data_IF_192712565464
#
_entry.id   IF_192712565464
#
_cell.length_a   1.000
_cell.length_b   1.000
_cell.length_c   1.000
_cell.angle_alpha   90.00
_cell.angle_beta   90.00
_cell.angle_gamma   90.00
#
_symmetry.space_group_name_H-M   'P 1'
#
loop_
_entity.id
_entity.type
_entity.pdbx_description
1 polymer ?
#
# COMPACT_ATOMS: atom_id res chain seq x y z
N UNK A 1 -13.35 20.83 -10.35
CA UNK A 1 -13.90 20.51 -9.00
C UNK A 1 -14.53 21.09 -7.70
N UNK A 2 -15.76 21.37 -7.43
CA UNK A 2 -16.26 22.44 -6.31
C UNK A 2 -15.60 21.94 -4.91
N UNK A 3 -15.82 23.00 -4.21
CA UNK A 3 -15.12 23.73 -3.08
C UNK A 3 -15.72 22.14 -1.80
N UNK A 4 -17.16 22.04 -1.91
CA UNK A 4 -17.52 21.34 -1.63
C UNK A 4 -16.89 19.32 -1.68
N UNK A 5 -16.29 19.21 -2.17
CA UNK A 5 -15.85 17.85 -2.57
C UNK A 5 -14.37 17.99 -2.20
N UNK A 6 -13.24 19.44 -2.12
CA UNK A 6 -12.40 19.75 -2.00
C UNK A 6 -11.96 19.67 -0.80
N UNK A 7 -13.22 20.33 0.26
CA UNK A 7 -12.89 19.81 2.01
C UNK A 7 -13.03 18.58 2.37
N UNK A 8 -13.06 17.75 1.70
CA UNK A 8 -13.60 16.19 2.33
C UNK A 8 -12.04 15.07 2.01
N UNK A 9 -11.32 15.92 0.85
CA UNK A 9 -9.60 15.08 0.92
C UNK A 9 -9.18 15.27 2.17
N UNK A 10 -8.29 14.41 2.86
CA UNK A 10 -8.20 13.76 3.76
C UNK A 10 -8.57 14.70 4.88
N UNK A 11 -10.14 14.84 4.83
CA UNK A 11 -10.96 14.78 6.18
C UNK A 11 -10.78 13.62 7.21
N UNK A 12 -10.48 13.94 8.71
CA UNK A 12 -10.87 12.49 9.52
C UNK A 12 -11.85 12.04 9.88
N UNK A 13 -12.70 12.82 9.48
CA UNK A 13 -14.40 12.25 9.88
C UNK A 13 -14.49 11.59 9.09
N UNK A 14 -15.12 11.90 7.40
CA UNK A 14 -15.26 11.31 5.95
C UNK A 14 -14.72 10.17 6.10
N UNK A 15 -12.95 10.40 6.78
CA UNK A 15 -12.40 9.07 6.12
C UNK A 15 -12.71 7.95 7.07
N UNK A 16 -12.47 8.39 8.39
CA UNK A 16 -13.44 7.18 9.70
C UNK A 16 -14.63 6.55 9.63
N UNK A 17 -15.47 7.54 8.40
CA UNK A 17 -16.55 7.26 7.90
C UNK A 17 -16.85 5.83 7.13
N UNK A 18 -16.23 6.46 5.81
CA UNK A 18 -15.85 5.03 4.75
C UNK A 18 -15.19 4.24 4.65
N UNK A 19 -14.00 4.43 5.94
CA UNK A 19 -13.78 2.96 6.48
C UNK A 19 -14.78 2.27 7.19
N UNK A 20 -15.31 2.39 7.92
CA UNK A 20 -16.46 1.65 8.82
C UNK A 20 -17.34 1.32 8.01
N UNK A 21 -17.88 2.17 6.80
CA UNK A 21 -18.64 1.79 5.71
C UNK A 21 -18.27 0.46 4.80
N UNK A 22 -16.80 0.40 4.64
CA UNK A 22 -16.49 -0.69 3.71
C UNK A 22 -16.17 -2.04 5.02
N UNK A 23 -15.45 -1.54 5.80
CA UNK A 23 -15.31 -3.10 6.85
C UNK A 23 -16.37 -3.40 7.16
N UNK A 24 -17.26 -2.71 7.53
CA UNK A 24 -18.99 -3.54 7.55
C UNK A 24 -19.09 -4.08 6.65
N UNK A 25 -19.18 -3.77 5.41
CA UNK A 25 -19.05 -4.26 3.92
C UNK A 25 -18.48 -5.34 3.70
N UNK A 26 -17.06 -5.92 4.59
CA UNK A 26 -16.44 -6.73 4.14
C UNK A 26 -17.02 -7.91 5.25
N UNK A 27 -17.41 -7.00 5.83
CA UNK A 27 -18.21 -8.07 7.43
C UNK A 27 -19.18 -8.97 7.09
N UNK A 28 -19.82 -8.31 6.40
CA UNK A 28 -21.41 -9.01 5.74
C UNK A 28 -21.04 -9.74 4.83
N UNK A 29 -20.01 -9.65 4.18
CA UNK A 29 -19.68 -10.23 2.30
C UNK A 29 -18.61 -11.50 2.64
N UNK A 30 -17.93 -11.54 4.03
CA UNK A 30 -17.28 -12.49 4.35
C UNK A 30 -17.73 -14.05 4.57
N UNK A 31 -19.31 -13.94 4.92
CA UNK A 31 -19.70 -15.84 4.49
C UNK A 31 -19.58 -16.11 3.37
N UNK A 32 -20.14 -14.98 2.60
CA UNK A 32 -19.51 -15.08 0.93
C UNK A 32 -18.36 -15.75 0.45
N UNK A 33 -17.53 -15.36 0.89
CA UNK A 33 -16.07 -15.91 1.11
C UNK A 33 -15.50 -16.80 2.11
N UNK A 34 -15.58 -17.00 2.89
CA UNK A 34 -15.12 -17.84 3.97
C UNK A 34 -16.73 -19.08 4.50
N UNK A 35 -15.89 -19.98 4.35
CA UNK A 35 -16.72 -20.80 5.48
C UNK A 35 -16.76 -20.88 7.06
N UNK A 36 -17.93 -20.99 7.74
CA UNK A 36 -18.09 -20.98 8.81
C UNK A 36 -16.81 -21.45 10.00
N UNK A 37 -16.21 -22.07 9.50
CA UNK A 37 -14.58 -22.70 10.55
C UNK A 37 -13.56 -21.70 9.69
N UNK A 38 -13.69 -20.73 9.05
CA UNK A 38 -12.49 -19.85 8.41
C UNK A 38 -11.76 -19.92 7.41
N UNK A 39 -11.81 -21.05 6.93
CA UNK A 39 -11.53 -21.80 5.60
C UNK A 39 -11.83 -20.66 4.17
N UNK A 40 -10.73 -20.22 3.68
CA UNK A 40 -11.16 -19.46 2.63
C UNK A 40 -11.96 -20.33 1.48
N UNK A 41 -12.86 -19.82 0.78
CA UNK A 41 -13.56 -20.24 -0.56
C UNK A 41 -13.31 -19.62 -1.80
N UNK A 42 -12.07 -20.30 -2.44
CA UNK A 42 -11.78 -19.41 -3.72
C UNK A 42 -12.90 -19.77 -4.82
N UNK A 43 -13.34 -18.21 -5.20
CA UNK A 43 -14.05 -18.21 -6.79
C UNK A 43 -13.58 -18.48 -7.83
N UNK A 44 -12.19 -18.30 -8.03
CA UNK A 44 -11.31 -18.71 -8.61
C UNK A 44 -10.23 -19.00 -8.31
N UNK A 45 -8.82 -18.48 -7.77
CA UNK A 45 -7.69 -18.71 -7.29
C UNK A 45 -7.51 -18.75 -5.90
N UNK A 46 -7.01 -19.48 -5.22
CA UNK A 46 -6.13 -20.00 -4.01
C UNK A 46 -5.49 -18.92 -3.70
N UNK A 47 -5.65 -17.94 -2.62
CA UNK A 47 -4.71 -17.12 -2.22
C UNK A 47 -4.41 -16.76 -0.68
N UNK A 48 -3.18 -16.86 -0.29
CA UNK A 48 -2.88 -17.29 1.21
C UNK A 48 -2.93 -15.45 2.06
N UNK A 49 -3.06 -14.22 0.90
CA UNK A 49 -2.77 -13.17 1.60
C UNK A 49 -4.46 -12.55 2.14
N UNK A 50 -5.42 -13.26 1.44
CA UNK A 50 -6.58 -12.74 1.54
C UNK A 50 -6.88 -12.93 3.45
N UNK A 51 -6.60 -14.01 3.70
CA UNK A 51 -6.92 -14.01 5.36
C UNK A 51 -6.18 -13.39 6.22
N UNK A 52 -4.93 -12.92 5.74
CA UNK A 52 -4.44 -11.32 6.25
C UNK A 52 -4.83 -10.38 5.89
N UNK A 53 -4.87 -9.83 5.09
CA UNK A 53 -5.49 -8.45 4.57
C UNK A 53 -6.94 -8.21 4.90
N UNK A 54 -7.78 -8.69 5.59
CA UNK A 54 -8.85 -8.58 5.68
C UNK A 54 -9.44 -8.88 7.35
N UNK A 55 -8.30 -9.11 8.26
CA UNK A 55 -8.31 -9.64 9.67
C UNK A 55 -8.59 -8.46 9.62
N UNK A 56 -8.20 -6.80 10.08
CA UNK A 56 -8.46 -5.54 10.67
C UNK A 56 -10.30 -5.33 10.30
N UNK A 57 -10.65 -5.69 9.12
CA UNK A 57 -12.55 -5.48 9.39
C UNK A 57 -12.99 -6.32 9.94
N UNK A 58 -12.88 -7.25 10.63
CA UNK A 58 -13.34 -8.13 11.63
C UNK A 58 -12.82 -7.97 12.86
N UNK A 59 -11.45 -7.72 13.39
CA UNK A 59 -10.79 -7.36 14.46
C UNK A 59 -11.19 -5.98 15.17
N UNK A 60 -11.81 -5.13 14.44
CA UNK A 60 -12.13 -3.85 14.63
C UNK A 60 -13.55 -3.42 15.14
N UNK A 61 -14.15 -4.61 14.87
CA UNK A 61 -15.77 -4.45 14.27
C UNK A 61 -16.35 -5.10 16.68
N UNK A 62 -16.60 -4.32 16.89
CA UNK A 62 -17.55 -3.92 18.45
C UNK A 62 -18.18 -5.10 18.56
N UNK A 63 -18.79 -5.59 17.52
CA UNK A 63 -19.56 -7.55 17.63
C UNK A 63 -18.52 -8.53 17.94
N UNK A 64 -18.94 -8.91 19.24
CA UNK A 64 -17.82 -10.14 19.15
C UNK A 64 -17.99 -11.07 18.33
N UNK A 65 -19.04 -11.87 17.83
CA UNK A 65 -19.46 -12.61 16.91
C UNK A 65 -18.67 -12.50 15.33
N UNK A 66 -18.22 -11.35 14.70
CA UNK A 66 -17.53 -10.69 14.27
C UNK A 66 -16.05 -10.54 14.51
N UNK A 67 -15.59 -10.43 15.63
CA UNK A 67 -13.99 -10.53 16.00
C UNK A 67 -13.44 -12.22 16.36
N UNK A 68 -14.74 -13.00 16.78
CA UNK A 68 -14.58 -14.73 16.78
C UNK A 68 -14.59 -15.28 15.34
N UNK A 69 -15.38 -14.65 14.75
CA UNK A 69 -15.06 -15.25 12.54
C UNK A 69 -14.07 -14.89 12.16
N UNK A 70 -13.56 -13.29 12.27
CA UNK A 70 -11.58 -12.94 12.52
C UNK A 70 -10.83 -13.80 12.49
N UNK A 71 -11.07 -13.86 14.02
CA UNK A 71 -9.98 -15.04 14.35
C UNK A 71 -10.41 -16.47 14.03
N UNK A 72 -11.21 -17.05 13.62
CA UNK A 72 -11.63 -18.21 12.91
C UNK A 72 -10.48 -18.16 11.49
N UNK A 73 -10.80 -17.19 10.76
CA UNK A 73 -10.25 -16.77 9.06
C UNK A 73 -8.38 -17.17 9.36
N UNK A 74 -7.97 -15.87 10.59
CA UNK A 74 -6.61 -15.50 10.48
C UNK A 74 -6.04 -17.31 11.28
N UNK A 75 -6.75 -17.93 12.25
CA UNK A 75 -6.48 -19.85 12.60
C UNK A 75 -6.19 -20.20 10.92
N UNK A 76 -7.25 -20.24 10.26
CA UNK A 76 -7.39 -21.24 9.17
C UNK A 76 -6.52 -20.32 7.79
N UNK A 77 -5.83 -19.56 8.63
CA UNK A 77 -4.77 -18.91 7.34
C UNK A 77 -3.70 -20.00 6.69
N UNK A 78 -3.31 -19.73 5.56
CA UNK A 78 -2.04 -20.55 4.86
C UNK A 78 -0.99 -19.69 5.22
N UNK A 79 0.15 -20.47 4.94
CA UNK A 79 1.58 -19.69 4.81
C UNK A 79 1.81 -19.56 6.27
N UNK A 80 1.46 -19.65 7.32
CA UNK A 80 2.34 -19.76 8.83
C UNK A 80 3.82 -20.89 8.64
N UNK A 81 3.93 -21.73 7.80
CA UNK A 81 5.36 -22.51 7.82
C UNK A 81 6.23 -21.98 6.86
N UNK A 82 5.77 -21.04 6.23
CA UNK A 82 6.75 -20.35 5.30
C UNK A 82 6.77 -18.92 4.81
N UNK A 83 7.85 -18.26 4.65
CA UNK A 83 7.97 -17.13 4.72
C UNK A 83 6.82 -16.27 3.41
N UNK A 84 6.44 -15.24 3.33
CA UNK A 84 6.22 -15.12 1.95
C UNK A 84 5.72 -13.35 2.68
N UNK A 85 6.43 -12.45 1.94
CA UNK A 85 6.23 -10.85 2.66
C UNK A 85 5.11 -10.49 2.71
N UNK A 86 3.99 -10.74 1.84
CA UNK A 86 3.22 -9.83 2.13
C UNK A 86 1.55 -10.98 3.53
N UNK A 87 1.75 -11.85 3.21
CA UNK A 87 1.53 -12.53 4.76
C UNK A 87 2.44 -12.25 6.34
N UNK A 88 3.67 -12.31 6.11
CA UNK A 88 4.46 -11.56 7.52
C UNK A 88 4.52 -10.28 7.25
N UNK A 89 4.45 -9.54 6.74
CA UNK A 89 4.18 -8.12 6.61
C UNK A 89 3.00 -7.90 7.49
N UNK A 90 2.01 -8.73 7.07
CA UNK A 90 0.53 -8.28 7.53
C UNK A 90 0.27 -8.57 8.90
N UNK A 91 1.09 -10.03 9.36
CA UNK A 91 1.51 -10.59 10.24
C UNK A 91 1.96 -9.47 11.85
N UNK A 92 2.86 -9.12 10.78
CA UNK A 92 3.59 -7.57 12.34
C UNK A 92 2.88 -6.23 12.27
N UNK A 93 1.88 -6.09 10.91
CA UNK A 93 0.89 -5.08 11.66
C UNK A 93 -0.23 -4.95 12.37
N UNK A 94 -0.73 -6.88 12.02
CA UNK A 94 -1.97 -6.60 12.82
C UNK A 94 -2.02 -7.73 14.12
N UNK A 95 -0.55 -7.89 14.24
CA UNK A 95 -0.33 -7.91 15.53
C UNK A 95 -0.26 -6.70 16.83
N UNK A 96 0.67 -5.89 16.08
CA UNK A 96 0.51 -4.62 16.64
C UNK A 96 -0.96 -4.18 17.04
N UNK A 97 -1.79 -3.92 15.66
CA UNK A 97 -2.95 -3.00 16.16
C UNK A 97 -4.05 -3.59 16.44
N UNK A 98 -3.80 -4.93 16.51
CA UNK A 98 -5.00 -5.84 16.98
C UNK A 98 -4.77 -6.82 17.80
N UNK A 99 -3.51 -7.57 18.45
CA UNK A 99 -3.58 -8.39 19.11
C UNK A 99 -3.78 -8.43 20.25
N UNK A 100 -4.58 -7.48 20.79
CA UNK A 100 -5.33 -7.53 22.35
C UNK A 100 -6.70 -8.02 21.63
N UNK A 101 -7.59 -8.10 20.45
CA UNK A 101 -8.77 -8.33 19.97
C UNK A 101 -8.47 -10.26 19.31
N UNK A 102 -7.32 -10.33 19.21
CA UNK A 102 -6.60 -11.51 18.82
C UNK A 102 -6.58 -12.84 20.12
N UNK A 103 -6.85 -14.23 19.54
CA UNK A 103 -6.59 -15.62 20.61
C UNK A 103 -5.67 -15.24 21.61
N UNK A 104 -5.28 -15.96 22.47
CA UNK A 104 -3.99 -16.00 22.68
C UNK A 104 -3.12 -16.65 22.03
N UNK A 105 -3.36 -17.89 21.00
CA UNK A 105 -2.52 -18.33 20.68
C UNK A 105 -2.32 -17.87 19.69
N UNK A 106 -3.33 -17.45 18.91
CA UNK A 106 -2.98 -16.88 17.59
C UNK A 106 -1.90 -15.54 17.56
N UNK A 107 -1.62 -14.98 18.91
CA UNK A 107 -1.04 -13.89 18.94
C UNK A 107 0.63 -14.98 19.42
N UNK A 108 0.87 -16.09 20.23
CA UNK A 108 2.00 -16.85 20.09
C UNK A 108 2.34 -17.11 18.86
N UNK A 109 1.34 -17.96 17.91
CA UNK A 109 1.42 -17.89 16.73
C UNK A 109 2.09 -17.00 15.32
N UNK A 110 1.67 -15.77 15.96
CA UNK A 110 2.06 -14.69 15.21
C UNK A 110 3.41 -14.54 15.34
N UNK A 111 4.09 -14.38 16.90
CA UNK A 111 5.06 -14.01 17.38
C UNK A 111 6.37 -15.40 16.63
N UNK A 112 6.16 -16.50 16.87
CA UNK A 112 6.59 -17.74 16.38
C UNK A 112 7.14 -16.99 14.86
N UNK A 113 5.90 -17.13 14.20
CA UNK A 113 6.41 -16.49 12.62
C UNK A 113 7.02 -15.40 12.79
N UNK A 114 6.92 -14.47 13.22
CA UNK A 114 7.79 -12.81 12.87
C UNK A 114 9.31 -13.28 13.78
N UNK A 115 9.97 -14.26 14.77
CA UNK A 115 10.90 -14.37 15.07
C UNK A 115 11.09 -15.26 13.78
N UNK A 116 10.72 -16.51 13.13
CA UNK A 116 10.96 -17.27 12.36
C UNK A 116 11.48 -16.90 11.06
N UNK A 117 10.94 -16.05 10.60
CA UNK A 117 10.72 -15.30 9.16
C UNK A 117 11.18 -13.89 9.38
N UNK A 118 11.42 -12.95 10.18
CA UNK A 118 11.81 -11.22 10.29
C UNK A 118 13.55 -11.12 9.62
N UNK A 119 14.19 -11.87 10.19
CA UNK A 119 15.97 -12.13 10.18
C UNK A 119 16.43 -13.34 9.45
N UNK A 120 15.62 -13.78 9.65
CA UNK A 120 16.38 -15.55 9.00
C UNK A 120 17.72 -15.90 9.00
N UNK A 121 17.99 -15.84 9.77
CA UNK A 121 19.51 -16.06 10.17
C UNK A 121 20.85 -14.74 9.18
N UNK A 122 20.64 -13.74 10.03
CA UNK A 122 21.04 -12.15 9.08
C UNK A 122 20.78 -12.15 7.58
N UNK A 123 19.43 -12.48 6.89
CA UNK A 123 19.29 -12.98 5.65
C UNK A 123 19.96 -13.71 4.75
N UNK A 124 20.30 -15.19 5.32
CA UNK A 124 20.69 -16.46 4.70
C UNK A 124 19.79 -17.11 4.54
N UNK A 125 18.28 -17.25 5.10
CA UNK A 125 17.20 -17.74 5.17
C UNK A 125 16.61 -16.79 4.18
N UNK A 126 15.35 -17.23 3.94
CA UNK A 126 14.25 -16.52 3.24
C UNK A 126 13.45 -15.78 4.40
N UNK A 127 13.08 -14.41 4.37
CA UNK A 127 12.63 -13.70 5.73
C UNK A 127 12.98 -12.33 4.91
N UNK A 128 12.18 -11.47 5.90
CA UNK A 128 12.24 -10.02 5.28
C UNK A 128 14.16 -9.35 5.08
N UNK A 129 14.23 -9.58 5.37
CA UNK A 129 16.10 -9.11 5.87
C UNK A 129 17.23 -9.57 4.70
N UNK A 130 16.32 -10.49 3.62
CA UNK A 130 17.12 -11.16 2.69
C UNK A 130 17.31 -9.54 1.72
N UNK A 131 18.68 -9.68 0.91
CA UNK A 131 18.95 -8.71 -0.29
C UNK A 131 18.18 -8.22 -1.12
N UNK A 132 16.91 -9.21 -1.93
CA UNK A 132 15.97 -8.80 -2.73
C UNK A 132 14.83 -7.87 -1.85
N UNK A 133 15.01 -8.03 -0.82
CA UNK A 133 14.03 -6.45 -0.29
C UNK A 133 14.97 -5.23 0.62
N UNK A 134 15.89 -5.32 0.48
CA UNK A 134 16.43 -3.54 0.06
C UNK A 134 16.18 -3.06 -1.17
N UNK A 135 15.81 -1.60 -0.72
CA UNK A 135 15.61 -1.11 -2.08
C UNK A 135 16.40 -0.47 -3.22
N UNK A 136 16.15 -0.95 -3.97
CA UNK A 136 17.16 -0.87 -5.39
C UNK A 136 16.83 0.04 -6.28
N UNK A 137 15.84 0.58 -6.64
CA UNK A 137 15.41 0.95 -7.57
C UNK A 137 14.30 0.24 -9.09
N UNK A 138 13.32 -0.58 -7.81
CA UNK A 138 12.82 -0.99 -8.14
C UNK A 138 11.76 -2.38 -7.27
N UNK A 139 10.71 -2.17 -7.88
CA UNK A 139 9.86 -3.56 -6.63
C UNK A 139 9.33 -3.14 -5.46
N UNK A 140 9.58 -1.41 -5.65
CA UNK A 140 9.58 -0.35 -3.90
C UNK A 140 8.52 -1.27 -2.69
N UNK A 141 7.03 -1.67 -3.13
CA UNK A 141 6.68 -2.65 -2.75
C UNK A 141 6.83 -3.38 -1.87
N UNK A 142 7.74 -4.58 -1.93
CA UNK A 142 8.28 -5.45 -1.47
C UNK A 142 9.26 -5.18 -0.17
N UNK A 143 10.19 -4.63 -0.89
CA UNK A 143 11.08 -4.04 0.51
C UNK A 143 9.88 -2.60 1.48
N UNK A 144 9.27 -2.03 0.93
CA UNK A 144 8.79 -1.45 2.10
C UNK A 144 7.96 -2.54 3.18
N UNK A 145 7.09 -3.24 2.38
CA UNK A 145 6.31 -4.33 3.50
C UNK A 145 7.70 -4.93 5.03
N UNK A 146 8.48 -5.23 4.08
CA UNK A 146 9.67 -5.87 4.50
C UNK A 146 10.63 -5.39 5.43
N UNK A 147 10.56 -3.62 5.10
CA UNK A 147 10.76 -2.81 6.42
C UNK A 147 9.83 -2.88 7.88
N UNK A 148 8.78 -2.41 7.11
CA UNK A 148 7.13 -2.95 7.83
C UNK A 148 7.59 -4.08 8.90
N UNK A 149 8.02 -4.96 8.29
CA UNK A 149 7.95 -6.22 9.43
C UNK A 149 9.16 -6.16 10.64
N UNK A 150 10.77 -5.97 9.34
CA UNK A 150 11.78 -5.80 10.53
C UNK A 150 11.26 -5.17 11.90
N UNK A 151 10.80 -3.65 11.17
CA UNK A 151 10.94 -3.06 12.48
C UNK A 151 9.24 -3.18 13.82
N UNK A 152 8.52 -3.76 13.38
CA UNK A 152 7.46 -4.08 13.92
C UNK A 152 7.08 -5.44 14.75
N UNK A 153 8.31 -6.29 14.13
CA UNK A 153 8.63 -7.61 14.85
C UNK A 153 9.73 -7.15 15.44
N UNK A 154 10.83 -6.20 15.38
CA UNK A 154 11.67 -6.09 16.18
C UNK A 154 11.27 -5.26 17.46
N UNK A 155 9.99 -4.29 17.29
CA UNK A 155 9.44 -3.87 18.45
C UNK A 155 8.59 -4.78 18.89
N UNK A 156 7.80 -5.93 18.76
CA UNK A 156 7.33 -7.31 19.21
C UNK A 156 8.26 -7.88 19.77
N UNK A 157 9.49 -8.47 19.59
CA UNK A 157 9.68 -8.98 19.90
C UNK A 157 11.40 -8.80 20.95
N UNK A 158 11.42 -7.46 20.84
CA UNK A 158 12.52 -7.02 21.84
C UNK A 158 13.36 -7.42 21.15
N UNK A 159 13.60 -7.28 19.45
CA UNK A 159 15.03 -7.66 18.82
C UNK A 159 15.70 -6.37 18.31
N UNK A 160 16.33 -5.73 19.25
CA UNK A 160 17.14 -4.56 18.63
C UNK A 160 18.14 -4.85 17.14
N UNK A 161 18.28 -5.77 16.95
CA UNK A 161 19.15 -6.29 15.49
C UNK A 161 17.78 -6.58 14.09
N UNK A 162 16.72 -6.85 14.97
CA UNK A 162 16.07 -6.61 13.82
C UNK A 162 15.68 -5.27 13.63
N UNK A 163 15.13 -4.20 14.57
CA UNK A 163 15.11 -2.40 14.64
C UNK A 163 16.00 -2.25 13.44
N UNK A 164 16.98 -2.52 13.90
CA UNK A 164 18.58 -2.06 13.13
C UNK A 164 18.92 -2.32 11.97
N UNK A 165 18.60 -3.69 11.26
CA UNK A 165 18.26 -4.28 9.87
C UNK A 165 16.76 -2.99 9.25
N UNK A 166 15.98 -3.61 10.20
CA UNK A 166 14.49 -2.33 9.31
C UNK A 166 14.76 -0.63 9.39
N UNK A 167 15.68 -0.13 10.12
CA UNK A 167 16.23 1.34 10.32
C UNK A 167 17.33 1.27 8.63
N UNK A 168 17.94 0.21 8.64
CA UNK A 168 19.06 0.45 7.49
C UNK A 168 18.07 0.22 6.07
N UNK A 169 16.92 -0.29 5.80
CA UNK A 169 16.22 -0.35 4.78
C UNK A 169 15.28 0.94 4.74
N UNK A 170 15.15 1.40 5.83
CA UNK A 170 14.23 2.70 6.02
C UNK A 170 15.53 3.90 5.49
N UNK A 171 16.42 3.55 6.03
CA UNK A 171 17.59 5.22 5.30
C UNK A 171 18.06 4.96 3.84
N UNK A 172 17.86 3.21 3.68
CA UNK A 172 17.72 3.23 2.22
C UNK A 172 16.75 4.02 1.06
N UNK A 173 15.41 3.65 1.58
CA UNK A 173 14.02 4.32 0.96
C UNK A 173 14.36 6.22 0.74
N UNK A 174 14.64 6.74 2.34
CA UNK A 174 14.63 7.99 2.56
C UNK A 174 16.43 8.63 1.70
N UNK A 175 17.20 8.09 1.51
CA UNK A 175 18.44 8.46 0.70
C UNK A 175 17.59 8.14 -1.01
N UNK A 176 16.72 7.01 -1.35
CA UNK A 176 16.13 6.97 -2.51
C UNK A 176 15.41 8.24 -2.97
N UNK A 177 14.50 8.54 -1.57
CA UNK A 177 13.36 10.32 -1.53
C UNK A 177 14.46 11.16 -1.95
N UNK A 178 15.61 11.45 -1.32
CA UNK A 178 16.20 12.63 -1.47
C UNK A 178 17.12 12.32 -2.70
N UNK A 179 17.60 11.69 -3.27
CA UNK A 179 17.91 11.72 -4.36
C UNK A 179 17.22 11.24 -5.60
N UNK A 180 16.16 11.34 -5.45
CA UNK A 180 14.76 11.29 -6.53
C UNK A 180 13.56 11.65 -6.02
N UNK A 181 13.00 11.87 -6.58
CA UNK A 181 11.48 12.43 -6.53
C UNK A 181 10.56 11.33 -6.11
N UNK A 182 10.34 10.58 -7.00
CA UNK A 182 9.68 9.73 -6.69
C UNK A 182 10.20 7.74 -6.59
N UNK A 183 9.13 7.17 -5.81
CA UNK A 183 9.48 5.58 -5.94
C UNK A 183 9.72 5.48 -7.35
N UNK A 184 10.79 3.88 -7.58
CA UNK A 184 10.95 3.40 -9.05
C UNK A 184 9.15 2.65 -9.18
N UNK A 185 8.63 2.37 -8.16
CA UNK A 185 7.27 2.09 -8.71
C UNK A 185 6.45 3.39 -8.58
N UNK A 186 6.61 4.40 -9.38
CA UNK A 186 5.74 5.70 -9.23
C UNK A 186 4.71 5.35 -9.91
N UNK A 187 3.50 5.77 -9.67
CA UNK A 187 2.21 6.16 -10.22
C UNK A 187 1.84 4.74 -10.68
N UNK A 188 1.89 3.81 -9.53
CA UNK A 188 1.49 2.60 -10.20
C UNK A 188 0.00 2.43 -9.32
N UNK A 189 -0.92 2.33 -10.10
CA UNK A 189 -2.40 2.25 -9.62
C UNK A 189 -2.54 1.02 -8.80
N UNK A 190 -1.58 -0.26 -7.97
CA UNK A 190 -1.78 -1.25 -7.15
C UNK A 190 -0.90 -0.80 -6.31
N UNK A 191 0.68 -0.44 -6.79
CA UNK A 191 2.28 -1.21 -6.09
C UNK A 191 2.23 0.75 -4.71
N UNK A 192 1.63 1.57 -5.76
CA UNK A 192 1.98 2.83 -5.03
C UNK A 192 1.74 2.78 -3.59
N UNK A 193 0.20 2.57 -3.43
CA UNK A 193 -0.60 2.63 -1.96
C UNK A 193 0.00 1.42 -1.46
N UNK A 194 0.03 0.32 -1.90
CA UNK A 194 1.00 -0.83 -0.89
C UNK A 194 2.26 -0.14 -0.22
N UNK A 195 3.07 0.39 -0.92
CA UNK A 195 4.21 1.00 -0.32
C UNK A 195 3.66 2.21 0.45
N UNK A 196 2.57 2.88 0.48
CA UNK A 196 2.40 3.76 1.08
C UNK A 196 1.86 3.20 2.44
N UNK A 197 1.11 2.36 2.51
CA UNK A 197 0.41 1.75 3.31
C UNK A 197 1.81 1.19 4.95
N UNK A 198 2.43 0.62 3.85
CA UNK A 198 3.55 -0.22 4.71
C UNK A 198 4.36 1.30 6.02
N UNK A 199 4.38 2.41 4.86
CA UNK A 199 5.07 3.82 5.53
C UNK A 199 4.08 4.15 6.52
N UNK A 200 2.65 4.21 6.19
CA UNK A 200 1.78 4.83 7.08
C UNK A 200 1.75 3.85 8.46
N UNK A 201 2.07 2.40 8.29
CA UNK A 201 1.83 1.95 9.63
C UNK A 201 2.60 1.46 10.37
N UNK A 202 4.48 1.37 10.23
CA UNK A 202 5.36 2.12 10.67
C UNK A 202 5.56 3.24 11.37
N UNK A 203 5.31 4.33 10.60
CA UNK A 203 4.71 5.80 10.83
C UNK A 203 4.03 5.74 12.57
N UNK A 204 2.66 5.11 12.82
CA UNK A 204 1.70 5.10 13.15
C UNK A 204 2.22 3.93 14.38
N UNK A 205 2.47 3.23 14.26
CA UNK A 205 2.77 0.98 15.25
C UNK A 205 3.71 1.83 15.86
N UNK A 206 5.18 2.16 14.73
CA UNK A 206 6.37 1.90 15.55
C UNK A 206 6.36 2.06 17.16
N UNK A 207 7.21 1.38 18.15
CA UNK A 207 8.01 1.93 19.38
C UNK A 207 8.99 2.80 19.51
N UNK A 208 9.79 2.80 17.87
CA UNK A 208 11.05 3.51 17.69
C UNK A 208 10.87 4.53 16.81
N UNK A 209 11.04 5.98 17.39
CA UNK A 209 10.72 7.16 17.02
C UNK A 209 11.55 7.62 16.00
N UNK A 210 12.65 7.41 15.51
CA UNK A 210 13.40 7.80 14.06
C UNK A 210 13.18 6.82 13.36
N UNK A 211 12.51 5.77 13.77
CA UNK A 211 11.73 4.95 12.63
C UNK A 211 10.35 5.64 12.18
N UNK A 212 9.68 6.19 13.11
CA UNK A 212 8.18 6.92 13.04
C UNK A 212 8.54 7.97 12.05
N UNK A 213 9.49 9.27 12.43
CA UNK A 213 9.24 10.22 11.34
C UNK A 213 10.47 10.00 10.16
N UNK A 214 11.22 9.47 10.20
CA UNK A 214 11.43 8.88 8.18
C UNK A 214 10.53 8.12 7.91
N UNK A 215 9.62 6.98 8.58
CA UNK A 215 8.79 6.63 7.71
C UNK A 215 7.39 7.63 7.54
N UNK A 216 7.11 8.47 8.65
CA UNK A 216 6.37 9.27 7.84
C UNK A 216 6.65 10.66 6.92
N UNK A 217 8.01 10.77 7.03
CA UNK A 217 8.40 11.47 5.71
C UNK A 217 8.63 10.93 4.07
N UNK A 218 9.02 9.34 4.35
CA UNK A 218 8.16 8.56 3.32
C UNK A 218 7.00 8.49 2.85
N UNK A 219 6.34 8.24 3.78
CA UNK A 219 4.88 8.37 3.67
C UNK A 219 4.36 9.55 2.99
N UNK A 220 4.86 10.69 2.93
CA UNK A 220 4.06 12.14 2.76
C UNK A 220 4.53 12.25 1.48
N UNK A 221 5.51 11.96 1.22
CA UNK A 221 6.60 11.88 -0.25
C UNK A 221 5.70 11.24 -1.27
N UNK A 222 5.42 9.94 -0.69
CA UNK A 222 4.47 8.75 -1.45
C UNK A 222 2.95 9.20 -1.90
N UNK A 223 2.41 9.83 -0.29
CA UNK A 223 1.27 10.11 -0.99
C UNK A 223 0.88 11.40 -1.95
N UNK A 224 2.00 12.54 -1.98
CA UNK A 224 1.99 13.46 -3.03
C UNK A 224 2.23 12.85 -4.27
N UNK A 225 2.94 12.25 -4.15
CA UNK A 225 3.03 11.32 -5.39
C UNK A 225 1.78 10.63 -6.00
N UNK A 226 0.69 10.10 -5.39
CA UNK A 226 -0.27 9.71 -5.54
C UNK A 226 -1.44 11.15 -5.65
N UNK A 227 -1.23 12.26 -5.11
CA UNK A 227 -2.63 13.33 -5.33
C UNK A 227 -2.08 13.63 -6.24
N UNK A 228 -0.43 14.33 -6.64
CA UNK A 228 -0.16 15.18 -8.02
C UNK A 228 -0.80 14.53 -9.25
N UNK A 229 -0.22 13.16 -9.07
CA UNK A 229 -0.60 12.37 -10.28
C UNK A 229 -2.24 12.33 -10.43
N UNK A 230 -2.76 12.12 -9.18
CA UNK A 230 -4.74 12.16 -9.84
C UNK A 230 -5.10 12.84 -10.15
N UNK A 231 -5.97 12.66 -11.58
CA UNK A 231 -6.76 13.42 -12.00
C UNK A 231 -8.15 13.95 -11.93
N UNK A 232 -7.99 15.12 -10.79
CA UNK A 232 -9.67 15.17 -10.19
C UNK A 232 -10.60 15.07 -10.90
N UNK A 233 -10.58 15.82 -12.06
CA UNK A 233 -11.93 16.16 -13.43
C UNK A 233 -11.69 15.37 -14.26
N UNK A 234 -11.33 13.97 -13.83
CA UNK A 234 -11.45 12.93 -15.27
C UNK A 234 -11.82 11.62 -14.20
N UNK A 235 -11.30 11.74 -13.09
CA UNK A 235 -11.22 10.07 -11.87
C UNK A 235 -10.21 9.49 -11.93
N UNK A 236 -8.80 9.63 -12.88
CA UNK A 236 -8.28 8.61 -12.14
C UNK A 236 -6.76 9.31 -12.79
N UNK A 237 -5.54 8.10 -12.57
CA UNK A 237 -4.39 8.66 -12.80
C UNK A 237 -4.29 9.02 -14.01
N UNK A 238 -3.73 10.39 -13.74
CA UNK A 238 -3.40 11.23 -15.27
C UNK A 238 -1.98 11.43 -15.60
N UNK A 239 -0.95 10.24 -16.24
CA UNK A 239 0.13 10.22 -16.33
C UNK A 239 0.94 8.72 -16.94
N UNK A 240 2.27 8.74 -16.73
CA UNK A 240 3.19 7.80 -17.38
C UNK A 240 2.98 6.98 -16.12
N UNK A 241 2.93 5.49 -15.91
CA UNK A 241 3.07 5.04 -14.60
C UNK A 241 4.21 3.80 -15.06
N UNK A 242 4.59 3.57 -14.08
CA UNK A 242 6.03 2.78 -13.69
C UNK A 242 5.65 1.02 -14.04
N UNK A 243 4.11 0.98 -13.63
CA UNK A 243 3.68 -0.64 -13.85
C UNK A 243 2.49 -0.40 -13.74
N UNK A 244 1.48 -0.60 -14.73
CA UNK A 244 0.00 -0.26 -14.65
C UNK A 244 -0.47 -2.11 -15.00
N UNK A 245 -1.75 -1.83 -14.85
CA UNK A 245 -3.07 -3.31 -14.88
C UNK A 245 -3.64 -2.35 -16.22
N UNK A 246 -4.56 -3.36 -16.69
CA UNK A 246 -6.03 -2.75 -17.78
C UNK A 246 -7.07 -1.88 -16.57
N UNK A 247 -6.65 -2.65 -15.46
CA UNK A 247 -7.70 -2.05 -14.05
C UNK A 247 -7.17 -0.65 -13.32
N UNK A 248 -6.17 -0.06 -14.05
CA UNK A 248 -5.30 1.24 -13.37
C UNK A 248 -6.17 2.55 -14.23
N UNK A 249 -6.78 2.32 -14.76
CA UNK A 249 -7.44 3.41 -15.90
C UNK A 249 -9.06 4.15 -15.19
N UNK A 250 -9.51 5.04 -15.60
CA UNK A 250 -10.54 6.11 -14.92
C UNK A 250 -11.73 5.55 -14.55
N UNK A 251 -12.29 4.43 -15.33
CA UNK A 251 -13.19 3.66 -15.08
C UNK A 251 -13.41 2.26 -14.31
N UNK A 252 -12.39 2.40 -13.88
CA UNK A 252 -11.76 0.80 -12.90
C UNK A 252 -11.63 0.40 -11.79
N UNK A 253 -12.48 0.02 -10.85
CA UNK A 253 -12.20 -0.32 -9.68
C UNK A 253 -10.18 -1.10 -9.54
N UNK A 254 -9.50 0.02 -9.04
CA UNK A 254 -8.16 -0.94 -8.86
C UNK A 254 -7.91 -0.16 -7.44
N UNK A 255 -7.00 -0.72 -6.78
CA UNK A 255 -6.39 -0.22 -5.11
C UNK A 255 -6.28 1.19 -5.56
N UNK A 256 -5.95 2.03 -6.63
CA UNK A 256 -5.55 3.65 -5.70
C UNK A 256 -6.73 4.19 -6.18
N UNK A 257 -7.93 3.83 -6.91
CA UNK A 257 -9.46 4.13 -6.90
C UNK A 257 -10.14 3.73 -5.71
N UNK A 258 -9.41 3.00 -5.26
CA UNK A 258 -10.68 2.66 -3.74
C UNK A 258 -9.38 3.64 -2.62
N UNK A 259 -8.41 3.62 -2.93
CA UNK A 259 -7.66 4.63 -1.83
C UNK A 259 -8.41 5.70 -1.84
N UNK A 260 -8.28 6.55 -3.16
CA UNK A 260 -8.77 8.08 -3.80
C UNK A 260 -9.89 8.14 -2.71
N UNK A 261 -11.08 7.10 -3.54
CA UNK A 261 -12.57 7.17 -3.02
C UNK A 261 -12.43 7.17 -1.22
N UNK A 262 -11.54 6.46 -0.51
CA UNK A 262 -11.41 5.77 1.14
C UNK A 262 -11.03 7.45 1.58
N UNK A 263 -9.94 8.12 0.76
CA UNK A 263 -9.28 9.62 1.52
C UNK A 263 -10.39 10.83 1.29
N UNK A 264 -11.10 10.75 0.13
CA UNK A 264 -11.64 12.20 -0.42
C UNK A 264 -13.16 11.97 -0.74
N UNK A 265 -14.02 10.36 -0.41
CA UNK A 265 -15.07 10.35 -1.08
C UNK A 265 -15.45 11.08 -2.44
N UNK A 266 -14.59 11.32 -3.21
CA UNK A 266 -14.83 11.99 -4.55
C UNK A 266 -15.50 11.46 -5.68
N UNK A 267 -16.80 12.04 -6.19
CA UNK A 267 -17.95 11.44 -7.05
C UNK A 267 -17.17 10.56 -8.06
N UNK A 268 -16.09 11.08 -9.09
CA UNK A 268 -15.32 10.66 -10.06
C UNK A 268 -14.42 9.42 -9.30
N UNK A 269 -14.31 9.03 -8.37
CA UNK A 269 -13.65 8.28 -7.67
C UNK A 269 -14.34 6.72 -7.47
N UNK A 270 -13.76 5.36 -8.44
CA UNK A 270 -15.01 4.56 -7.76
C UNK A 270 -15.21 4.09 -6.45
N UNK A 271 -16.53 4.30 -6.06
CA UNK A 271 -16.86 3.45 -5.01
C UNK A 271 -16.69 2.07 -4.92
N UNK A 272 -15.50 1.83 -3.99
CA UNK A 272 -15.64 -0.01 -4.26
C UNK A 272 -16.77 -0.79 -3.72
N UNK A 273 -18.03 0.02 -3.10
CA UNK A 273 -18.81 -0.80 -2.47
C UNK A 273 -20.14 -1.21 -3.81
N UNK A 274 -20.55 -0.03 -3.97
CA UNK A 274 -20.71 0.18 -5.69
C UNK A 274 -20.59 -0.95 -6.50
N UNK A 275 -19.28 -0.68 -6.65
CA UNK A 275 -18.39 -1.97 -7.76
C UNK A 275 -18.29 -3.22 -7.46
N UNK A 276 -18.56 -3.22 -6.15
CA UNK A 276 -18.00 -4.89 -5.82
C UNK A 276 -19.98 -5.67 -5.69
N UNK A 277 -20.63 -4.57 -5.57
CA UNK A 277 -22.28 -4.69 -5.87
C UNK A 277 -23.13 -4.63 -6.78
N UNK A 278 -23.24 -4.38 -7.46
CA UNK A 278 -23.56 -3.84 -8.84
C UNK A 278 -23.17 -4.26 -9.67
N UNK A 279 -24.10 -5.44 -10.32
CA UNK A 279 -23.85 -6.68 -11.17
C UNK A 279 -24.25 -5.81 -12.58
N UNK A 280 -24.37 -4.09 -13.08
CA UNK A 280 -24.15 -3.94 -14.11
C UNK A 280 -22.75 -2.52 -14.44
N UNK A 281 -22.33 -2.58 -13.09
CA UNK A 281 -20.92 -1.98 -13.13
C UNK A 281 -20.25 -2.07 -14.48
N UNK A 282 -20.39 -0.88 -15.20
CA UNK A 282 -19.77 -0.84 -16.84
C UNK A 282 -18.03 -1.16 -16.75
N UNK A 283 -17.64 -0.31 -15.63
CA UNK A 283 -15.65 -0.31 -15.40
C UNK A 283 -15.58 -1.85 -15.20
N UNK A 284 -14.05 -2.15 -15.23
CA UNK A 284 -13.66 -3.12 -14.77
C UNK A 284 -13.37 -3.50 -13.37
N UNK A 285 -13.13 -4.35 -13.18
CA UNK A 285 -12.24 -4.47 -11.36
C UNK A 285 -11.30 -5.28 -11.90
N UNK A 286 -10.12 -4.80 -11.03
CA UNK A 286 -8.96 -5.03 -10.85
C UNK A 286 -9.23 -6.76 -9.63
N UNK A 287 -8.11 -8.27 -10.46
CA UNK A 287 -8.73 -9.57 -10.28
C UNK A 287 -9.81 -9.84 -10.11
N UNK A 288 -10.83 -8.97 -11.07
CA UNK A 288 -11.84 -9.63 -12.12
C UNK A 288 -13.09 -9.46 -10.95
N UNK A 289 -13.83 -10.63 -10.97
CA UNK A 289 -14.90 -11.09 -9.94
C UNK A 289 -13.93 -12.01 -8.51
N UNK A 290 -13.13 -11.79 -8.41
CA UNK A 290 -12.51 -12.39 -7.10
C UNK A 290 -12.66 -11.52 -6.25
N UNK A 291 -14.14 -11.94 -5.50
CA UNK A 291 -14.73 -11.10 -4.19
C UNK A 291 -13.58 -11.31 -2.88
N UNK A 292 -13.35 -11.91 -2.50
CA UNK A 292 -12.19 -12.50 -1.42
C UNK A 292 -11.31 -11.59 -1.67
N UNK A 293 -10.23 -11.52 -2.82
CA UNK A 293 -9.25 -10.64 -2.99
C UNK A 293 -9.49 -9.07 -2.94
N UNK A 294 -10.59 -8.41 -3.65
CA UNK A 294 -11.08 -7.30 -3.75
C UNK A 294 -11.57 -6.84 -2.31
N UNK A 295 -12.47 -7.91 -1.58
CA UNK A 295 -12.58 -7.18 -0.25
C UNK A 295 -11.59 -6.78 0.44
N UNK A 296 -10.55 -8.03 0.58
CA UNK A 296 -9.19 -7.79 1.13
C UNK A 296 -8.31 -7.15 0.72
N UNK A 297 -8.08 -6.70 0.11
CA UNK A 297 -6.87 -5.46 -0.81
C UNK A 297 -6.91 -4.53 0.21
N UNK A 298 -8.53 -4.38 -0.13
CA UNK A 298 -9.24 -2.41 0.23
C UNK A 298 -9.28 -2.34 1.37
N UNK A 299 -9.29 -3.62 2.25
CA UNK A 299 -9.25 -3.94 3.70
C UNK A 299 -7.65 -3.07 4.33
N UNK A 300 -7.29 -3.82 3.80
CA UNK A 300 -5.39 -3.68 3.94
C UNK A 300 -5.26 -1.95 3.60
N UNK A 301 -5.56 -1.22 2.71
CA UNK A 301 -5.49 0.04 2.35
C UNK A 301 -5.98 0.78 2.97
N UNK A 302 -7.13 0.64 3.57
CA UNK A 302 -8.12 1.90 4.46
C UNK A 302 -7.68 1.59 5.84
N UNK A 303 -7.00 0.23 6.25
CA UNK A 303 -6.39 0.42 7.67
C UNK A 303 -5.21 1.44 8.16
N UNK A 304 -4.58 1.60 7.80
CA UNK A 304 -3.70 2.81 7.66
C UNK A 304 -4.02 3.91 8.17
N UNK A 305 -3.85 4.70 9.75
CA UNK A 305 -3.73 6.18 9.79
C UNK A 305 -3.13 7.07 9.04
N UNK A 306 -3.83 8.47 8.85
CA UNK A 306 -3.53 9.88 7.70
C UNK A 306 -3.16 10.57 9.18
N UNK A 307 -3.11 10.68 10.60
CA UNK A 307 -3.03 11.73 11.71
C UNK A 307 -1.82 12.57 11.40
N UNK A 308 -0.71 11.78 10.48
CA UNK A 308 0.60 12.64 10.38
C UNK A 308 0.82 13.18 9.23
N UNK A 309 -0.28 13.52 8.18
CA UNK A 309 0.01 13.81 7.16
C UNK A 309 0.15 15.72 7.43
N UNK A 310 0.82 16.49 7.12
CA UNK A 310 1.04 17.75 7.15
C UNK A 310 0.47 18.58 6.59
N UNK A 311 -0.33 19.66 7.24
CA UNK A 311 -1.22 20.77 7.06
C UNK A 311 -1.29 21.31 5.90
N UNK A 312 0.26 21.16 5.40
CA UNK A 312 0.49 21.72 4.35
C UNK A 312 -0.15 21.14 2.62
N UNK A 313 -0.26 19.75 2.77
CA UNK A 313 -0.24 18.48 2.03
C UNK A 313 -1.40 18.73 1.82
N UNK A 314 -2.53 18.85 3.08
CA UNK A 314 -3.64 19.21 3.15
C UNK A 314 -4.47 20.26 2.28
N UNK A 315 -3.92 21.18 2.83
CA UNK A 315 -3.89 22.74 1.67
C UNK A 315 -3.60 22.60 0.41
N UNK A 316 -2.58 21.92 0.00
CA UNK A 316 -2.24 21.51 -1.16
C UNK A 316 -3.43 21.13 -2.17
N UNK A 317 -3.15 20.04 -1.82
CA UNK A 317 -4.64 19.42 -2.95
C UNK A 317 -6.28 19.72 -2.66
N UNK A 318 -6.69 20.17 -1.65
CA UNK A 318 -7.46 21.13 -1.51
C UNK A 318 -7.89 22.14 -1.97
N UNK A 319 -6.51 22.58 -2.96
CA UNK A 319 -6.97 23.93 -3.49
C UNK A 319 -7.21 23.57 -4.97
N UNK A 320 -8.31 24.27 -5.84
CA UNK A 320 -8.74 24.15 -6.77
C UNK A 320 -7.50 23.88 -7.75
N UNK A 321 -7.16 22.80 -8.66
CA UNK A 321 -6.07 22.69 -9.67
C UNK A 321 -6.36 23.64 -11.01
N UNK A 322 -5.49 24.46 -11.13
CA UNK A 322 -5.58 25.62 -12.54
C UNK A 322 -4.67 24.35 -13.57
N UNK A 323 -5.21 24.72 -14.91
CA UNK A 323 -5.05 24.12 -15.55
C UNK A 323 -4.04 25.07 -16.66
N UNK A 324 -3.34 24.42 -17.44
CA UNK A 324 -2.71 23.15 -17.54
C UNK A 324 -1.90 22.85 -16.48
N UNK A 325 -1.86 21.69 -15.60
CA UNK A 325 -1.02 21.37 -14.08
C UNK A 325 0.25 20.33 -14.54
N UNK A 326 1.08 20.87 -14.34
CA UNK A 326 2.12 20.45 -14.99
C UNK A 326 3.13 19.77 -13.53
N UNK A 327 3.47 18.18 -13.77
CA UNK A 327 4.64 17.36 -12.53
C UNK A 327 5.67 17.13 -13.58
N UNK A 328 6.55 17.53 -12.89
CA UNK A 328 8.23 16.55 -13.25
C UNK A 328 8.96 16.56 -11.87
N UNK A 329 9.31 14.95 -11.98
CA UNK A 329 9.66 14.51 -11.54
C UNK A 329 10.68 13.74 -11.70
N UNK A 330 11.87 12.47 -10.84
CA UNK A 330 12.70 11.73 -11.09
C UNK A 330 12.35 10.66 -9.99
N UNK A 331 12.96 9.50 -11.11
CA UNK A 331 12.49 8.52 -10.15
C UNK A 331 14.10 7.53 -10.97
N UNK A 332 14.43 6.30 -9.65
CA UNK A 332 14.95 5.69 -10.43
C UNK A 332 14.55 4.20 -11.34
N UNK A 333 15.61 3.55 -12.12
CA UNK A 333 14.94 2.60 -12.97
C UNK A 333 16.32 1.35 -12.81
N UNK A 334 15.84 0.15 -12.51
CA UNK A 334 16.72 -0.82 -12.69
C UNK A 334 15.98 -1.94 -12.92
N UNK A 335 16.60 -2.95 -13.94
CA UNK A 335 16.55 -4.19 -14.55
C UNK A 335 16.12 -5.26 -13.30
N UNK A 336 15.01 -6.16 -13.33
CA UNK A 336 15.22 -7.35 -12.97
C UNK A 336 16.13 -8.53 -13.26
N UNK A 337 16.41 -9.71 -12.15
CA UNK A 337 17.10 -10.56 -12.41
C UNK A 337 18.40 -10.72 -12.51
N UNK A 338 18.83 -11.90 -12.39
CA UNK A 338 20.53 -12.36 -12.15
C UNK A 338 21.19 -12.02 -13.24
N UNK A 339 21.36 -10.89 -14.15
CA UNK A 339 21.50 -9.84 -15.01
C UNK A 339 21.28 -8.09 -14.45
N UNK A 340 20.38 -8.19 -13.54
CA UNK A 340 20.09 -6.82 -13.32
C UNK A 340 21.57 -6.30 -12.18
N UNK A 341 22.95 -6.78 -12.85
CA UNK A 341 23.84 -5.72 -12.79
C UNK A 341 23.93 -4.18 -12.54
N UNK A 342 23.64 -3.80 -14.00
CA UNK A 342 23.12 -2.35 -14.78
C UNK A 342 22.82 -1.60 -13.41
N UNK A 343 23.76 -0.48 -12.45
CA UNK A 343 23.91 -0.09 -10.97
C UNK A 343 21.77 0.62 -11.78
N UNK A 344 21.04 1.68 -10.51
CA UNK A 344 20.08 2.12 -10.65
C UNK A 344 20.05 3.43 -12.07
N UNK A 345 19.29 3.31 -12.86
CA UNK A 345 19.51 4.68 -13.57
C UNK A 345 18.48 5.90 -13.57
N UNK A 346 18.78 6.82 -13.52
CA UNK A 346 17.99 8.14 -12.95
C UNK A 346 16.64 8.20 -14.42
N UNK A 347 15.28 8.26 -14.12
CA UNK A 347 14.39 8.98 -15.59
C UNK A 347 14.12 9.75 -15.06
N UNK A 348 13.51 10.61 -15.64
CA UNK A 348 12.44 11.76 -15.49
C UNK A 348 10.90 11.76 -16.19
N UNK A 349 10.40 11.63 -14.95
CA UNK A 349 8.81 11.24 -15.25
C UNK A 349 8.38 13.39 -15.08
N UNK A 350 7.46 13.43 -16.61
CA UNK A 350 6.35 14.33 -16.53
C UNK A 350 5.25 13.90 -16.73
N UNK A 351 4.11 14.82 -16.29
CA UNK A 351 2.93 14.76 -16.18
C UNK A 351 2.66 15.85 -16.94
N UNK A 352 1.47 16.27 -17.72
CA UNK A 352 1.09 17.67 -18.08
C UNK A 352 -0.41 17.04 -18.34
N UNK A 353 -1.34 18.11 -17.50
CA UNK A 353 -2.80 17.56 -17.31
C UNK A 353 -3.78 18.91 -17.86
N UNK A 354 -4.29 18.80 -18.51
CA UNK A 354 -5.52 19.85 -19.27
C UNK A 354 -6.91 19.02 -18.08
N UNK A 355 -7.78 20.31 -18.30
CA UNK A 355 -9.14 19.67 -17.40
C UNK A 355 -9.68 18.32 -18.07
N UNK A 356 -9.70 17.82 -19.39
CA UNK A 356 -10.29 16.90 -19.43
C UNK A 356 -9.46 15.52 -20.37
N UNK A 357 -8.22 15.91 -20.40
CA UNK A 357 -6.94 14.79 -20.27
C UNK A 357 -5.79 15.04 -19.44
N UNK A 358 -4.50 14.35 -19.87
CA UNK A 358 -3.50 13.72 -19.06
C UNK A 358 -2.57 13.68 -20.47
N UNK A 359 -1.17 13.54 -20.57
CA UNK A 359 -0.32 13.32 -20.77
C UNK A 359 0.84 13.31 -19.89
N UNK A 360 1.83 11.90 -20.36
CA UNK A 360 3.06 11.72 -19.61
C UNK A 360 3.87 10.74 -20.36
N UNK A 361 5.31 11.12 -19.63
CA UNK A 361 6.39 10.77 -20.54
C UNK A 361 6.98 10.06 -19.02
N UNK A 362 8.04 9.21 -19.35
CA UNK A 362 9.12 9.03 -18.83
C UNK A 362 10.68 8.53 -19.65
N UNK A 363 11.60 9.32 -19.56
CA UNK A 363 12.53 9.40 -20.18
C UNK A 363 13.48 9.23 -19.64
N UNK A 364 14.50 7.99 -20.08
CA UNK A 364 16.16 8.31 -19.19
C UNK A 364 16.96 9.18 -19.49
N UNK A 365 17.39 10.09 -18.15
CA UNK A 365 18.38 11.07 -18.17
C UNK A 365 19.48 10.60 -19.14
N UNK A 366 19.27 11.36 -20.38
CA UNK A 366 20.38 11.27 -21.64
C UNK A 366 21.49 12.07 -20.51
N UNK A 367 22.45 11.16 -19.82
CA UNK A 367 23.80 11.75 -19.26
C UNK A 367 24.32 11.87 -21.23
N UNK A 368 24.61 13.02 -21.54
CA UNK A 368 25.42 13.07 -22.79
C UNK A 368 26.47 13.21 -22.31
N UNK A 369 27.12 12.02 -22.68
CA UNK A 369 28.43 11.91 -23.23
C UNK A 369 28.66 12.46 -24.27
N UNK A 370 28.35 14.04 -25.05
CA UNK A 370 28.98 14.00 -25.76
C UNK A 370 30.20 14.30 -25.76
N UNK A 371 31.35 13.10 -26.12
CA UNK A 371 32.21 13.06 -26.05
C UNK A 371 32.42 13.51 -27.22
N UNK A 372 33.01 14.49 -27.63
CA UNK A 372 33.46 14.90 -28.75
C UNK A 372 34.32 14.54 -29.77
N UNK A 373 34.20 14.26 -30.36
CA UNK A 373 35.01 13.67 -32.16
C UNK A 373 34.20 13.31 -32.90
N UNK A 374 33.88 14.57 -33.95
CA UNK A 374 34.60 14.47 -35.27
C UNK A 374 35.37 15.58 -35.43
#
# INVERSE_FOLDING_TARGET
MPQEWRSRILDPVGMKQRREEYFSFARRMGPSVFRPDGTYQPQTERDGRIAYWILPAFLSSPDAADRDFGNRIYAAAAGWNAYDVFMTSCTAANLVRHGREMTPELRRRSEEHLARFSLGENGRKPGAAIYDYMFHGYNDNMPSMATRTLLLAGDILGRSDMTDAGLFHLEGLCAHLERRGLLSEYTSGTYTPISLVSMLDIAELSANRDAREMAQACANRILLDILCHWHWDVGGLGCSMSRAYTADNTETLSIVNAYIWYISGHPLAVNPIEALTDRNFAGVVHHERNVGFNLAQFVEVMNASHEGVPDAIVQFVRRERAYPFEIAATTDWSEAGLHGGGGSRGCVTRAWQQRLWGLGTCSETSTGAATGQQ
#
